data_IF_342311739005
#
_entry.id   IF_342311739005
#
_cell.length_a   1.000
_cell.length_b   1.000
_cell.length_c   1.000
_cell.angle_alpha   90.00
_cell.angle_beta   90.00
_cell.angle_gamma   90.00
#
_symmetry.space_group_name_H-M   'P 1'
#
loop_
_entity.id
_entity.type
_entity.pdbx_description
1 polymer ?
#
# COMPACT_ATOMS: atom_id res chain seq x y z
N UNK A 1 8.64 6.21 -7.45
CA UNK A 1 8.20 5.85 -6.41
C UNK A 1 7.07 6.65 -6.32
N UNK A 2 5.70 5.89 -6.50
CA UNK A 2 4.66 7.19 -5.82
C UNK A 2 4.58 7.76 -4.65
N UNK A 3 4.37 9.41 -4.49
CA UNK A 3 3.71 9.62 -3.48
C UNK A 3 2.60 9.19 -2.78
N UNK A 4 2.32 9.67 -2.07
CA UNK A 4 0.85 9.73 -1.02
C UNK A 4 -0.08 10.72 -1.95
N UNK A 5 0.73 11.74 -2.40
CA UNK A 5 -0.09 13.02 -2.99
C UNK A 5 -0.42 12.19 -4.35
N UNK A 6 0.41 11.59 -4.97
CA UNK A 6 -0.45 11.21 -6.34
C UNK A 6 -1.03 10.32 -6.50
N UNK A 7 -0.57 8.99 -5.43
CA UNK A 7 -1.80 8.11 -5.25
C UNK A 7 -2.85 8.51 -5.04
N UNK A 8 -3.39 9.30 -4.07
CA UNK A 8 -4.39 9.77 -3.27
C UNK A 8 -4.81 10.74 -5.22
N UNK A 9 -4.80 11.26 -5.84
CA UNK A 9 -4.75 12.23 -7.02
C UNK A 9 -5.64 10.46 -7.91
N UNK A 10 -4.62 9.77 -8.24
CA UNK A 10 -5.02 8.47 -8.90
C UNK A 10 -6.87 7.82 -8.47
N UNK A 11 -6.33 7.63 -6.66
CA UNK A 11 -7.73 6.90 -6.37
C UNK A 11 -8.95 8.48 -6.48
N UNK A 12 -8.33 8.93 -6.48
CA UNK A 12 -10.13 10.24 -6.97
C UNK A 12 -10.58 10.47 -7.80
N UNK A 13 -9.81 9.79 -8.96
CA UNK A 13 -9.74 9.95 -10.22
C UNK A 13 -10.59 8.67 -10.42
N UNK A 14 -10.50 7.82 -9.56
CA UNK A 14 -11.15 6.03 -9.90
C UNK A 14 -12.35 5.96 -8.88
N UNK A 15 -12.42 6.20 -7.87
CA UNK A 15 -13.47 6.23 -6.56
C UNK A 15 -13.79 7.31 -6.03
N UNK A 16 -15.55 6.81 -5.66
CA UNK A 16 -15.46 8.32 -4.65
C UNK A 16 -15.07 8.71 -3.47
N UNK A 17 -13.98 7.92 -2.52
CA UNK A 17 -13.09 8.27 -1.93
C UNK A 17 -11.77 7.66 -1.95
N UNK A 18 -11.08 8.35 -1.39
CA UNK A 18 -9.50 8.11 -1.53
C UNK A 18 -8.61 7.65 0.05
N UNK A 19 -9.33 6.46 0.20
CA UNK A 19 -9.05 5.65 1.76
C UNK A 19 -8.06 4.74 1.24
N UNK A 20 -6.85 4.25 2.48
CA UNK A 20 -6.20 3.23 2.30
C UNK A 20 -5.85 2.12 1.23
N UNK A 21 -7.32 1.83 0.88
CA UNK A 21 -7.57 0.48 0.09
C UNK A 21 -7.58 1.33 -1.67
N UNK A 22 -8.12 2.17 -1.81
CA UNK A 22 -8.60 3.04 -2.96
C UNK A 22 -7.27 3.49 -3.52
N UNK A 23 -6.38 4.46 -2.69
CA UNK A 23 -4.94 4.05 -3.06
C UNK A 23 -4.12 3.35 -3.12
N UNK A 24 -4.37 2.29 -2.90
CA UNK A 24 -2.81 0.80 -3.37
C UNK A 24 -4.16 0.32 -4.53
N UNK A 25 -5.12 0.68 -4.85
CA UNK A 25 -6.06 -0.12 -5.55
C UNK A 25 -5.47 0.64 -7.36
N UNK A 26 -6.03 1.95 -6.81
CA UNK A 26 -5.29 2.78 -8.32
C UNK A 26 -3.49 3.13 -8.30
N UNK A 27 -3.18 2.45 -7.44
CA UNK A 27 -1.85 2.16 -7.79
C UNK A 27 -1.89 1.00 -8.38
N UNK A 28 -2.31 -0.03 -7.97
CA UNK A 28 -1.96 -1.36 -9.37
C UNK A 28 -2.79 -1.27 -10.36
N UNK A 29 -3.43 -0.60 -10.47
CA UNK A 29 -3.93 -0.10 -11.51
C UNK A 29 -3.47 0.54 -12.55
N UNK A 30 -2.99 1.54 -12.33
CA UNK A 30 -1.68 2.44 -13.02
C UNK A 30 -0.54 1.60 -13.42
N UNK A 31 -0.46 0.82 -13.73
CA UNK A 31 0.23 -0.74 -14.12
C UNK A 31 1.79 -0.15 -13.94
N UNK A 32 2.01 0.62 -11.99
CA UNK A 32 3.13 0.92 -11.93
C UNK A 32 4.56 -0.54 -11.61
N UNK A 33 5.71 -0.05 -12.73
CA UNK A 33 6.84 -0.79 -12.19
C UNK A 33 7.33 -1.20 -11.21
N UNK A 34 7.31 0.09 -10.19
CA UNK A 34 7.70 0.08 -8.94
C UNK A 34 7.34 -0.89 -8.28
N UNK A 35 5.52 -0.58 -7.99
CA UNK A 35 4.99 -1.22 -7.63
C UNK A 35 5.36 -3.12 -8.02
N UNK A 36 4.54 -2.87 -9.56
CA UNK A 36 5.60 -4.60 -10.12
C UNK A 36 6.31 -5.48 -9.14
N UNK A 37 7.64 -4.37 -9.38
CA UNK A 37 8.99 -4.64 -8.26
C UNK A 37 8.87 -4.95 -7.18
N UNK A 38 8.12 -4.86 -6.47
CA UNK A 38 7.69 -4.67 -4.76
C UNK A 38 7.13 -5.83 -4.83
N UNK A 39 5.94 -6.16 -5.64
CA UNK A 39 5.16 -7.07 -5.53
C UNK A 39 5.75 -8.66 -5.51
N UNK A 40 6.76 -8.60 -6.10
CA UNK A 40 7.45 -10.21 -6.34
C UNK A 40 7.41 -11.04 -5.07
N UNK A 41 6.48 -12.12 -4.82
CA UNK A 41 6.58 -13.22 -6.31
C UNK A 41 5.44 -12.93 -6.93
N UNK A 42 4.32 -11.62 -6.58
CA UNK A 42 2.66 -11.86 -6.75
C UNK A 42 3.06 -10.97 -7.78
N UNK A 43 1.92 -10.65 -9.16
CA UNK A 43 1.56 -9.96 -10.12
C UNK A 43 0.61 -9.32 -9.42
N UNK A 44 0.64 -7.65 -10.10
CA UNK A 44 -0.68 -6.75 -9.97
C UNK A 44 -1.71 -7.40 -10.17
N UNK A 45 -2.23 -8.85 -10.94
CA UNK A 45 -3.79 -8.51 -11.22
C UNK A 45 -3.42 -9.64 -9.80
N UNK A 46 -3.36 -10.57 -9.05
CA UNK A 46 -3.82 -11.06 -7.60
C UNK A 46 -3.51 -10.02 -6.58
N UNK A 47 -2.76 -9.09 -6.49
CA UNK A 47 -2.97 -7.79 -5.93
C UNK A 47 -4.28 -7.23 -5.97
N UNK A 48 -4.56 -6.48 -7.09
CA UNK A 48 -6.28 -6.07 -7.31
C UNK A 48 -7.08 -6.93 -6.71
N UNK A 49 -7.00 -8.36 -7.28
CA UNK A 49 -7.65 -8.94 -6.56
C UNK A 49 -7.98 -9.26 -5.50
N UNK A 50 -6.84 -9.31 -4.90
CA UNK A 50 -6.98 -9.94 -3.03
C UNK A 50 -7.48 -8.00 -2.46
N UNK A 51 -7.35 -6.73 -3.02
CA UNK A 51 -7.87 -5.96 -2.66
C UNK A 51 -8.90 -5.52 -2.87
N UNK A 52 -9.74 -6.10 -3.96
CA UNK A 52 -11.32 -5.83 -4.19
C UNK A 52 -12.23 -6.01 -3.12
N UNK A 53 -12.02 -7.13 -2.50
CA UNK A 53 -12.97 -7.11 -1.15
C UNK A 53 -13.39 -5.95 -0.27
N UNK A 54 -12.29 -5.39 0.03
CA UNK A 54 -12.62 -3.93 0.89
C UNK A 54 -12.77 -2.58 0.11
N UNK A 55 -13.22 -2.48 -0.84
CA UNK A 55 -13.25 -1.50 -1.84
C UNK A 55 -14.65 -0.88 -1.05
N UNK A 56 -15.05 0.57 -0.83
CA UNK A 56 -16.02 1.05 -0.43
C UNK A 56 -16.39 0.81 0.91
N UNK A 57 -15.79 0.16 1.90
CA UNK A 57 -15.89 -0.59 2.87
C UNK A 57 -15.41 0.54 4.30
N UNK A 58 -15.91 1.64 4.62
CA UNK A 58 -15.50 2.10 5.78
C UNK A 58 -14.96 1.70 6.77
N UNK A 59 -13.65 1.97 6.93
CA UNK A 59 -12.76 0.86 7.98
C UNK A 59 -12.03 2.26 8.78
N UNK A 60 -12.24 1.99 10.12
CA UNK A 60 -11.35 3.10 11.55
C UNK A 60 -9.67 2.68 11.03
N UNK A 61 -9.69 1.42 11.21
CA UNK A 61 -8.23 0.73 11.15
C UNK A 61 -7.44 1.33 9.63
N UNK A 62 -8.19 1.17 8.38
CA UNK A 62 -7.26 1.49 7.16
C UNK A 62 -7.52 3.38 7.39
N UNK A 63 -8.05 3.79 7.75
CA UNK A 63 -7.60 5.53 8.46
C UNK A 63 -6.80 5.90 9.97
N UNK A 64 -6.35 4.83 10.43
CA UNK A 64 -5.69 4.82 11.65
C UNK A 64 -4.01 4.32 10.60
N UNK A 65 -4.38 3.11 10.46
CA UNK A 65 -2.73 2.92 8.74
C UNK A 65 -2.33 3.68 8.25
N UNK A 66 -3.33 4.66 7.69
CA UNK A 66 -2.97 6.00 6.35
C UNK A 66 -2.35 7.29 6.92
N UNK A 67 -3.28 7.27 8.51
CA UNK A 67 -2.36 8.55 9.40
C UNK A 67 -1.02 8.02 10.59
N UNK A 68 -1.16 7.10 10.35
CA UNK A 68 0.57 6.50 10.81
C UNK A 68 1.63 6.26 9.99
N UNK A 69 1.05 5.80 8.96
CA UNK A 69 2.03 6.01 7.64
C UNK A 69 2.78 7.51 7.36
N UNK A 70 1.78 9.00 7.52
CA UNK A 70 2.09 10.09 7.13
C UNK A 70 2.71 10.30 8.41
N UNK A 71 2.22 10.37 9.54
CA UNK A 71 2.99 10.73 10.96
C UNK A 71 4.56 9.59 11.16
N UNK A 72 4.72 8.64 10.70
CA UNK A 72 6.09 7.94 10.39
C UNK A 72 6.88 8.59 9.87
N UNK A 73 6.64 8.94 8.89
CA UNK A 73 7.78 9.44 7.30
C UNK A 73 7.47 10.85 7.89
N UNK A 74 7.50 11.87 9.00
CA UNK A 74 7.89 13.12 9.43
C UNK A 74 9.45 13.52 9.11
N UNK A 75 9.18 14.47 8.00
CA UNK A 75 10.72 14.87 7.36
C UNK A 75 10.77 14.63 5.64
N UNK A 76 10.53 13.79 5.55
CA UNK A 76 10.44 12.93 4.09
C UNK A 76 9.13 12.61 3.36
N UNK A 77 8.79 12.81 2.24
CA UNK A 77 7.80 12.89 1.18
C UNK A 77 7.60 11.16 1.56
N UNK A 78 6.06 10.81 2.08
CA UNK A 78 5.36 10.05 2.07
C UNK A 78 5.08 9.09 0.97
N UNK A 79 5.48 7.60 0.52
CA UNK A 79 5.14 7.30 -0.97
C UNK A 79 4.68 6.04 -0.78
N UNK A 80 3.74 5.27 -1.98
CA UNK A 80 3.70 3.84 -1.77
C UNK A 80 4.20 3.01 -1.34
N UNK A 81 5.28 2.86 -1.44
CA UNK A 81 5.83 2.26 -0.32
C UNK A 81 5.97 2.10 1.01
N UNK A 82 6.19 3.18 1.49
CA UNK A 82 6.04 3.85 3.09
C UNK A 82 4.70 3.13 3.42
N UNK A 83 3.28 3.59 2.81
CA UNK A 83 2.26 3.07 2.87
C UNK A 83 2.33 1.32 2.91
N UNK A 84 2.88 0.71 1.69
CA UNK A 84 2.82 -1.08 2.25
C UNK A 84 3.73 -1.39 3.15
N UNK A 85 5.01 -0.72 3.57
CA UNK A 85 5.44 -0.98 4.65
C UNK A 85 4.37 -0.84 6.22
N UNK A 86 4.05 0.23 6.14
CA UNK A 86 2.97 0.24 7.43
C UNK A 86 1.59 -0.95 6.99
N UNK A 87 1.30 -1.14 6.45
CA UNK A 87 0.47 -2.35 6.03
C UNK A 87 1.25 -3.53 6.72
N UNK A 88 2.52 -3.61 6.25
CA UNK A 88 2.99 -4.92 6.45
C UNK A 88 3.56 -4.77 8.06
N UNK A 89 3.35 -3.61 8.59
CA UNK A 89 3.88 -3.93 9.97
C UNK A 89 2.97 -4.36 11.16
N UNK A 90 1.10 -4.18 10.74
CA UNK A 90 0.09 -4.70 11.02
C UNK A 90 -0.51 -6.05 10.29
N UNK A 91 0.13 -7.10 11.41
CA UNK A 91 -0.46 -8.23 10.96
C UNK A 91 -2.11 -8.48 11.12
N UNK A 92 -2.64 -7.89 12.42
CA UNK A 92 -3.59 -7.75 12.43
C UNK A 92 -4.77 -7.17 11.63
N UNK A 93 -3.93 -6.75 10.36
CA UNK A 93 -4.72 -5.85 9.88
C UNK A 93 -5.77 -6.64 8.50
N UNK A 94 -6.70 -6.45 7.79
CA UNK A 94 -7.40 -7.26 7.14
C UNK A 94 -6.92 -6.96 5.66
N UNK A 95 -6.33 -6.09 5.57
CA UNK A 95 -4.56 -5.81 4.23
C UNK A 95 -3.84 -6.54 4.20
N UNK A 96 -3.00 -6.79 5.45
CA UNK A 96 -2.37 -7.21 5.59
C UNK A 96 -2.68 -8.86 5.40
N UNK A 97 -4.14 -9.51 6.36
CA UNK A 97 -3.57 -10.73 5.34
C UNK A 97 -4.19 -11.45 4.39
N UNK A 98 -4.85 -10.04 3.60
CA UNK A 98 -5.52 -10.75 2.29
C UNK A 98 -4.15 -10.56 1.64
N UNK A 99 -2.92 -9.61 1.46
CA UNK A 99 -1.94 -10.08 0.85
C UNK A 99 -0.99 -11.02 1.44
N UNK A 100 -0.98 -11.02 2.23
CA UNK A 100 -0.13 -12.87 2.57
C UNK A 100 -0.75 -14.12 2.04
N UNK A 101 -1.93 -14.15 2.16
CA UNK A 101 -2.40 -15.11 1.98
C UNK A 101 -2.24 -15.32 0.08
N UNK A 102 -2.13 -14.25 -0.64
CA UNK A 102 -2.00 -14.53 -2.33
C UNK A 102 -0.72 -14.38 -2.62
N UNK A 103 0.37 -14.72 -1.49
CA UNK A 103 2.16 -15.07 -1.27
C UNK A 103 2.51 -13.58 -1.21
N UNK A 104 2.21 -13.07 -0.87
CA UNK A 104 3.10 -11.56 -0.82
C UNK A 104 3.97 -11.27 0.41
N UNK A 105 5.48 -11.49 0.07
CA UNK A 105 5.99 -11.38 0.93
C UNK A 105 6.39 -10.02 2.01
N UNK A 106 5.84 -10.04 3.05
CA UNK A 106 5.79 -8.55 4.09
C UNK A 106 6.74 -8.60 4.54
N UNK A 107 7.97 -9.75 4.77
CA UNK A 107 9.53 -9.47 5.22
C UNK A 107 10.19 -9.39 4.70
N UNK A 108 10.34 -9.54 3.38
CA UNK A 108 10.67 -9.31 2.05
C UNK A 108 10.86 -7.85 2.13
N UNK A 109 9.73 -7.20 1.83
CA UNK A 109 9.45 -5.76 1.86
C UNK A 109 10.31 -5.34 2.87
N UNK A 110 10.21 -5.70 3.97
CA UNK A 110 10.86 -4.49 5.51
C UNK A 110 12.59 -4.96 5.13
N UNK A 111 13.21 -5.85 4.41
CA UNK A 111 14.65 -6.55 3.91
C UNK A 111 14.48 -5.50 2.76
N UNK A 112 13.95 -5.22 2.26
CA UNK A 112 14.64 -3.79 1.01
C UNK A 112 14.43 -2.57 1.43
N UNK A 113 14.51 -2.48 2.59
CA UNK A 113 15.25 -1.19 3.22
C UNK A 113 16.62 -1.31 3.64
N UNK A 114 17.53 -0.89 2.75
CA UNK A 114 18.90 -0.45 2.21
C UNK A 114 19.08 0.02 3.88
N UNK A 115 19.99 0.24 4.88
CA UNK A 115 20.45 0.59 5.87
C UNK A 115 21.10 1.88 5.15
N UNK A 116 20.57 3.25 5.15
CA UNK A 116 21.16 4.54 4.14
C UNK A 116 22.64 4.47 6.05
N UNK A 117 23.62 3.81 5.24
CA UNK A 117 24.79 4.24 5.46
C UNK A 117 24.79 5.79 6.10
N UNK A 118 25.24 6.09 6.88
CA UNK A 118 25.66 7.23 7.76
C UNK A 118 27.11 7.17 7.58
#
# INVERSE_FOLDING_TARGET
MKSLAELRQLANESFSESGLVEMLMAWCRSADQDLASLLQPIDLVHFDKALQPFLEQDNEADSKLLLECIGTTAGEEATGYHLLLTVCAHPEHRVYRALVRIGFDCAALKKSVKPQST
#
